data_IF_500870395532
#
_entry.id   IF_500870395532
#
_cell.length_a   1.000
_cell.length_b   1.000
_cell.length_c   1.000
_cell.angle_alpha   90.00
_cell.angle_beta   90.00
_cell.angle_gamma   90.00
#
_symmetry.space_group_name_H-M   'P 1'
#
loop_
_entity.id
_entity.type
_entity.pdbx_description
1 polymer ?
#
# COMPACT_ATOMS: atom_id res chain seq x y z
N UNK A 1 14.73 -23.57 16.05
CA UNK A 1 14.22 -23.05 15.06
C UNK A 1 13.18 -22.71 15.95
N UNK A 2 12.12 -21.48 16.13
CA UNK A 2 10.97 -21.43 16.36
C UNK A 2 9.80 -21.91 15.54
N UNK A 3 8.97 -22.35 15.70
CA UNK A 3 8.02 -23.39 15.08
C UNK A 3 6.85 -22.14 14.80
N UNK A 4 6.50 -22.44 13.57
CA UNK A 4 5.87 -21.17 13.39
C UNK A 4 4.00 -21.37 13.19
N UNK A 5 3.38 -20.78 13.99
CA UNK A 5 2.09 -21.11 14.35
C UNK A 5 1.02 -20.54 13.39
N UNK A 6 -0.16 -21.15 13.26
CA UNK A 6 -1.11 -20.82 12.53
C UNK A 6 -1.51 -19.21 13.17
N UNK A 7 -1.41 -18.85 14.24
CA UNK A 7 -1.85 -17.84 15.17
C UNK A 7 -0.61 -16.82 14.75
N UNK A 8 0.45 -17.01 14.42
CA UNK A 8 1.57 -16.09 14.10
C UNK A 8 1.38 -15.28 12.63
N UNK A 9 1.07 -16.77 11.88
CA UNK A 9 0.56 -16.37 10.43
C UNK A 9 -0.77 -15.21 10.23
N UNK A 10 -1.76 -15.32 11.12
CA UNK A 10 -2.62 -14.72 11.12
C UNK A 10 -2.46 -13.55 11.69
N UNK A 11 -1.61 -13.08 12.54
CA UNK A 11 -1.48 -11.98 13.52
C UNK A 11 -0.47 -11.01 11.97
N UNK A 12 0.59 -12.11 11.40
CA UNK A 12 1.22 -10.98 10.54
C UNK A 12 0.43 -10.60 9.55
N UNK A 13 -0.62 -11.15 8.89
CA UNK A 13 -1.15 -10.77 8.21
C UNK A 13 -2.28 -9.66 7.95
N UNK A 14 -2.46 -8.98 9.36
CA UNK A 14 -3.20 -8.32 10.05
C UNK A 14 -2.29 -7.24 10.69
N UNK A 15 -1.23 -7.33 10.63
CA UNK A 15 -0.26 -6.19 11.30
C UNK A 15 -0.75 -5.04 11.34
N UNK A 16 -1.20 -4.26 12.45
CA UNK A 16 -1.17 -2.61 12.19
C UNK A 16 -2.59 -2.59 12.44
N UNK A 17 -3.69 -3.05 11.83
CA UNK A 17 -4.93 -3.22 11.31
C UNK A 17 -5.03 -2.89 9.51
N UNK A 18 -3.96 -3.32 8.98
CA UNK A 18 -3.04 -3.48 6.98
C UNK A 18 -3.58 -4.78 6.96
N UNK A 19 -4.64 -5.12 6.53
CA UNK A 19 -4.84 -6.47 6.03
C UNK A 19 -3.71 -7.20 4.59
N UNK A 20 -3.09 -7.88 4.12
CA UNK A 20 -2.39 -8.38 3.32
C UNK A 20 -1.20 -8.24 3.45
N UNK A 21 -0.63 -8.70 2.34
CA UNK A 21 1.07 -8.40 1.74
C UNK A 21 1.63 -7.53 0.62
N UNK A 22 0.59 -7.03 -0.28
CA UNK A 22 1.29 -6.11 -1.11
C UNK A 22 0.55 -4.54 -0.92
N UNK A 23 0.96 -3.85 -1.22
CA UNK A 23 0.75 -1.91 -1.47
C UNK A 23 1.28 -1.73 -2.96
N UNK A 24 0.39 -0.64 -3.51
CA UNK A 24 0.73 -0.20 -4.41
C UNK A 24 0.55 1.66 -4.29
N UNK A 25 2.09 2.53 -4.67
CA UNK A 25 2.88 3.21 -4.14
C UNK A 25 2.61 4.23 -5.62
N UNK A 26 2.30 5.84 -5.59
CA UNK A 26 2.65 6.86 -6.04
C UNK A 26 4.29 6.86 -6.60
N UNK A 27 4.27 6.83 -7.85
CA UNK A 27 6.11 7.19 -8.44
C UNK A 27 6.19 8.71 -8.42
N UNK A 28 4.98 9.36 -8.73
CA UNK A 28 5.15 10.73 -9.19
C UNK A 28 4.34 11.55 -7.70
N UNK A 29 4.64 12.46 -7.48
CA UNK A 29 4.10 14.05 -7.12
C UNK A 29 2.63 13.82 -7.18
N UNK A 30 1.65 13.51 -6.14
CA UNK A 30 0.09 14.29 -6.07
C UNK A 30 -0.80 14.75 -5.61
N UNK A 31 -0.08 15.81 -5.17
CA UNK A 31 -0.40 16.82 -3.61
C UNK A 31 -0.65 18.20 -4.33
N UNK A 32 -0.42 18.25 -5.59
CA UNK A 32 -1.15 20.06 -6.22
C UNK A 32 -2.05 19.55 -6.98
N UNK A 33 -2.66 20.72 -7.42
CA UNK A 33 -3.77 20.59 -8.33
C UNK A 33 -3.12 20.39 -9.93
N UNK A 34 -2.09 20.54 -9.98
CA UNK A 34 -0.83 20.64 -11.48
C UNK A 34 -0.12 19.45 -11.37
N UNK A 35 -0.39 18.64 -10.35
CA UNK A 35 0.26 17.39 -10.08
C UNK A 35 -0.52 16.30 -10.63
N UNK A 36 -1.97 16.49 -10.41
CA UNK A 36 -3.15 15.77 -10.38
C UNK A 36 -3.38 15.28 -11.96
N UNK A 37 -3.76 16.99 -12.32
CA UNK A 37 -3.75 17.11 -13.72
C UNK A 37 -2.60 17.19 -14.71
N UNK A 38 -1.42 16.08 -14.57
CA UNK A 38 -0.69 15.77 -15.57
C UNK A 38 -0.74 14.39 -14.83
N UNK A 39 -0.82 13.84 -13.70
CA UNK A 39 -1.77 12.30 -13.47
C UNK A 39 -2.71 11.95 -14.16
N UNK A 40 -3.92 13.11 -14.45
CA UNK A 40 -4.90 12.81 -15.23
C UNK A 40 -5.02 13.55 -16.05
N UNK A 41 -6.35 13.61 -16.53
CA UNK A 41 -7.16 14.55 -17.62
C UNK A 41 -7.42 15.92 -17.35
N UNK A 42 -6.81 16.86 -17.85
CA UNK A 42 -6.51 16.66 -19.08
C UNK A 42 -5.30 16.61 -19.50
N UNK A 43 -3.91 16.41 -18.72
CA UNK A 43 -2.88 16.57 -19.32
C UNK A 43 -1.92 15.19 -19.13
N UNK A 44 -2.77 14.28 -19.00
CA UNK A 44 -2.30 12.86 -19.29
C UNK A 44 -2.60 12.48 -20.72
#
# INVERSE_FOLDING_TARGET
MSRITREDALEYHRLKGKPGKISILPTKPLSTQRDLGLAYSPGV
#
